data_IF_449795778801
#
_entry.id   IF_449795778801
#
_cell.length_a   1.000
_cell.length_b   1.000
_cell.length_c   1.000
_cell.angle_alpha   90.00
_cell.angle_beta   90.00
_cell.angle_gamma   90.00
#
_symmetry.space_group_name_H-M   'P 1'
#
loop_
_entity.id
_entity.type
_entity.pdbx_description
1 polymer ?
#
# COMPACT_ATOMS: atom_id res chain seq x y z
N UNK A 1 5.70 19.60 12.02
CA UNK A 1 6.82 18.74 11.28
C UNK A 1 6.27 16.93 11.43
N UNK A 2 5.12 17.24 11.43
CA UNK A 2 4.53 15.78 11.68
C UNK A 2 4.29 15.12 10.66
N UNK A 3 4.37 15.57 9.69
CA UNK A 3 3.86 14.77 8.47
C UNK A 3 5.15 14.05 7.77
N UNK A 4 6.14 13.88 7.66
CA UNK A 4 7.31 13.46 7.01
C UNK A 4 7.96 12.02 8.14
N UNK A 5 8.17 10.91 7.69
CA UNK A 5 8.60 10.38 7.99
C UNK A 5 9.86 9.54 7.02
N UNK A 6 10.95 9.11 7.79
CA UNK A 6 12.23 8.65 7.05
C UNK A 6 12.46 7.00 7.58
N UNK A 7 12.36 6.20 6.26
CA UNK A 7 12.67 4.74 6.60
C UNK A 7 14.32 4.58 6.19
N UNK A 8 15.46 3.88 7.58
CA UNK A 8 16.51 3.06 7.16
C UNK A 8 16.53 1.87 6.63
N UNK A 9 17.04 1.29 5.78
CA UNK A 9 17.71 0.12 5.26
C UNK A 9 18.81 -0.53 6.65
N UNK A 10 18.46 -1.94 6.79
CA UNK A 10 18.79 -2.54 8.14
C UNK A 10 20.95 -2.48 7.82
N UNK A 11 21.34 -1.95 7.00
CA UNK A 11 22.55 -1.88 6.99
C UNK A 11 23.64 -0.32 6.87
N UNK A 12 22.24 0.66 7.20
CA UNK A 12 23.08 1.34 7.94
C UNK A 12 23.08 1.88 9.38
N UNK A 13 24.25 2.57 9.80
CA UNK A 13 24.68 1.99 10.89
C UNK A 13 23.70 3.49 11.88
N UNK A 14 23.45 3.55 12.98
CA UNK A 14 23.01 4.67 13.80
C UNK A 14 23.60 5.62 14.27
N UNK A 15 24.82 5.81 14.02
CA UNK A 15 25.45 7.91 13.96
C UNK A 15 25.10 7.83 12.34
N UNK A 16 24.91 7.20 10.76
CA UNK A 16 24.42 7.63 10.53
C UNK A 16 23.01 8.02 10.30
N UNK A 17 22.27 7.70 10.76
CA UNK A 17 20.33 7.46 11.00
C UNK A 17 20.50 8.73 11.60
N UNK A 18 21.07 9.07 12.88
CA UNK A 18 20.85 10.37 13.59
C UNK A 18 21.41 11.14 13.09
N UNK A 19 22.41 11.38 12.40
CA UNK A 19 22.82 12.79 11.36
C UNK A 19 21.89 12.93 10.27
N UNK A 20 21.24 11.97 9.58
CA UNK A 20 20.42 12.30 8.57
C UNK A 20 18.75 12.37 9.65
N UNK A 21 18.57 12.39 10.17
CA UNK A 21 17.62 12.93 10.70
C UNK A 21 17.57 13.89 11.36
N UNK A 22 18.46 14.65 12.20
CA UNK A 22 18.43 15.67 12.44
C UNK A 22 18.61 16.69 11.52
N UNK A 23 19.43 16.60 10.37
CA UNK A 23 19.13 17.43 9.01
C UNK A 23 18.06 17.33 8.50
N UNK A 24 17.11 16.26 8.46
CA UNK A 24 16.41 16.43 7.71
C UNK A 24 14.68 16.91 8.89
N UNK A 25 15.14 17.06 9.96
CA UNK A 25 14.32 17.70 11.13
C UNK A 25 12.96 16.67 11.40
N UNK A 26 13.59 15.13 10.72
CA UNK A 26 12.32 14.49 11.28
C UNK A 26 12.44 13.01 12.63
N UNK A 27 11.25 13.16 13.72
CA UNK A 27 12.00 12.84 14.49
C UNK A 27 11.18 11.16 14.31
N UNK A 28 10.75 10.84 13.21
CA UNK A 28 9.88 9.66 13.45
C UNK A 28 10.60 8.30 12.29
N UNK A 29 11.07 7.34 12.60
CA UNK A 29 11.06 5.98 11.71
C UNK A 29 9.92 5.63 11.48
N UNK A 30 10.02 5.56 10.00
CA UNK A 30 8.96 5.08 9.21
C UNK A 30 8.95 3.80 9.73
N UNK A 31 7.57 3.18 10.03
CA UNK A 31 7.10 1.76 10.70
C UNK A 31 7.12 1.10 9.69
N UNK A 32 5.94 -0.17 9.83
CA UNK A 32 4.95 -0.61 8.54
C UNK A 32 3.39 -0.19 8.82
N UNK A 33 4.07 1.07 8.26
CA UNK A 33 2.45 2.60 8.52
C UNK A 33 2.04 2.50 6.91
N UNK A 34 0.50 3.00 7.09
CA UNK A 34 0.21 3.06 5.86
C UNK A 34 0.01 4.29 5.44
N UNK A 35 0.44 4.52 4.04
CA UNK A 35 0.51 5.89 3.19
C UNK A 35 -0.79 6.09 2.37
N UNK A 36 -1.74 7.04 2.47
CA UNK A 36 -2.91 6.61 1.48
C UNK A 36 -3.41 5.77 1.13
N UNK A 37 -3.29 5.30 2.32
CA UNK A 37 -4.37 3.46 2.28
C UNK A 37 -3.61 1.99 1.75
N UNK A 38 -1.99 2.68 1.45
CA UNK A 38 -1.11 1.07 0.92
C UNK A 38 0.28 1.28 1.93
N UNK A 39 0.57 0.27 2.17
CA UNK A 39 1.80 0.16 3.26
C UNK A 39 2.61 0.85 2.43
N UNK A 40 2.93 1.81 3.37
CA UNK A 40 4.02 2.92 2.72
C UNK A 40 5.74 1.99 3.18
N UNK A 41 5.53 1.25 3.28
CA UNK A 41 6.88 0.15 3.11
C UNK A 41 6.27 -0.80 2.20
N UNK A 42 6.90 -1.20 1.37
CA UNK A 42 7.00 -2.29 0.16
C UNK A 42 8.49 -2.77 0.85
N UNK A 43 8.29 -4.01 1.47
CA UNK A 43 9.84 -4.87 1.77
C UNK A 43 10.05 -5.66 0.80
N UNK A 44 10.73 -6.64 0.64
CA UNK A 44 11.42 -7.45 -0.17
C UNK A 44 10.05 -8.26 -0.86
N UNK A 45 8.92 -8.61 -0.26
CA UNK A 45 7.76 -8.87 -0.51
C UNK A 45 6.86 -8.07 -1.58
N UNK A 46 7.12 -7.91 -2.91
CA UNK A 46 6.09 -7.57 -4.11
C UNK A 46 4.67 -8.13 -3.49
N UNK A 47 4.88 -9.79 -3.29
CA UNK A 47 3.39 -10.34 -3.13
C UNK A 47 2.58 -10.06 -1.95
N UNK A 48 3.45 -9.40 -1.17
CA UNK A 48 2.72 -9.16 0.15
C UNK A 48 1.49 -7.65 -0.06
N UNK A 49 2.56 -6.78 -0.48
CA UNK A 49 1.72 -5.72 -1.25
C UNK A 49 0.65 -5.91 -2.59
N UNK A 50 0.45 -6.90 -2.89
CA UNK A 50 -0.54 -7.35 -4.00
C UNK A 50 -1.79 -8.32 -3.14
N UNK A 51 -1.00 -9.00 -1.95
CA UNK A 51 -2.11 -9.72 -1.18
C UNK A 51 -2.96 -8.84 -0.50
N UNK A 52 -2.74 -7.49 0.28
CA UNK A 52 -3.34 -6.57 0.86
C UNK A 52 -4.11 -5.76 -0.25
N UNK A 53 -4.21 -5.55 -1.47
CA UNK A 53 -4.55 -5.33 -2.28
C UNK A 53 -5.77 -6.24 -2.48
N UNK A 54 -5.53 -7.61 -3.19
CA UNK A 54 -6.67 -8.47 -3.40
C UNK A 54 -8.09 -8.59 -1.96
N UNK A 55 -7.21 -8.64 -0.87
CA UNK A 55 -7.76 -8.84 0.35
C UNK A 55 -8.77 -7.76 0.58
N UNK A 56 -8.72 -5.89 0.66
CA UNK A 56 -9.47 -5.34 0.24
C UNK A 56 -9.93 -5.17 -0.66
N UNK A 57 -9.64 -5.41 -2.03
CA UNK A 57 -11.28 -5.83 -2.66
C UNK A 57 -11.65 -6.84 -2.11
N UNK A 58 -11.56 -8.26 -1.83
CA UNK A 58 -12.80 -8.88 -1.62
C UNK A 58 -13.36 -8.61 -0.51
N UNK A 59 -12.74 -7.90 0.62
CA UNK A 59 -13.88 -7.39 1.78
C UNK A 59 -14.98 -6.38 0.85
N UNK A 60 -14.68 -5.54 0.02
CA UNK A 60 -15.78 -4.59 -0.36
C UNK A 60 -16.62 -5.51 -1.29
N UNK A 61 -15.91 -6.37 -2.37
CA UNK A 61 -17.03 -7.33 -3.06
C UNK A 61 -18.05 -8.19 -1.70
N UNK A 62 -17.56 -8.64 -0.37
CA UNK A 62 -18.40 -9.38 0.47
C UNK A 62 -19.29 -8.15 0.87
N UNK A 63 -19.11 -6.96 1.29
CA UNK A 63 -20.17 -6.27 1.71
C UNK A 63 -21.07 -6.09 0.55
N UNK A 64 -20.86 -6.21 -1.01
CA UNK A 64 -21.58 -5.43 -2.15
C UNK A 64 -22.12 -7.15 -2.28
N UNK A 65 -22.04 -8.36 -2.26
CA UNK A 65 -22.74 -9.22 -2.40
C UNK A 65 -23.94 -9.35 -1.60
N UNK A 66 -23.69 -8.92 -0.08
CA UNK A 66 -25.06 -8.34 1.29
C UNK A 66 -26.09 -7.93 0.39
N UNK A 67 -25.96 -6.87 -0.82
CA UNK A 67 -26.59 -6.16 -1.40
C UNK A 67 -27.18 -7.02 -3.06
N UNK A 68 -28.27 -6.38 -2.36
CA UNK A 68 -29.19 -7.16 -3.73
C UNK A 68 -28.92 -6.00 -5.22
N UNK A 69 -27.47 -5.92 -6.00
CA UNK A 69 -26.72 -5.07 -6.69
C UNK A 69 -27.10 -5.87 -7.78
N UNK A 70 -27.70 -5.36 -8.81
CA UNK A 70 -27.77 -6.07 -10.63
C UNK A 70 -26.38 -6.19 -11.13
N UNK A 71 -25.88 -6.90 -11.71
CA UNK A 71 -24.68 -7.41 -12.52
C UNK A 71 -24.10 -6.06 -13.20
N UNK A 72 -24.80 -5.15 -13.62
CA UNK A 72 -24.21 -4.08 -14.25
C UNK A 72 -24.15 -3.13 -12.97
N UNK A 73 -24.77 -2.90 -12.19
CA UNK A 73 -24.62 -2.50 -10.90
C UNK A 73 -23.24 -2.76 -10.09
N UNK A 74 -22.80 -3.74 -10.01
CA UNK A 74 -21.32 -4.49 -9.34
C UNK A 74 -20.31 -4.07 -10.39
N UNK A 75 -20.51 -4.33 -11.36
CA UNK A 75 -19.50 -3.72 -12.48
C UNK A 75 -18.68 -2.19 -12.27
N UNK A 76 -19.87 -1.70 -12.10
CA UNK A 76 -19.95 -0.14 -11.66
C UNK A 76 -19.46 0.18 -10.52
N UNK A 77 -19.33 -0.26 -10.13
CA UNK A 77 -19.05 -0.37 -8.68
C UNK A 77 -17.39 -0.56 -8.33
N UNK A 78 -17.03 -1.76 -9.03
CA UNK A 78 -15.71 -2.18 -9.22
C UNK A 78 -14.86 -1.80 -9.86
N UNK A 79 -15.39 -0.89 -11.01
CA UNK A 79 -14.65 0.09 -11.94
C UNK A 79 -14.54 1.16 -11.82
N UNK A 80 -15.65 1.85 -10.80
CA UNK A 80 -15.16 2.95 -10.03
C UNK A 80 -14.29 3.21 -8.70
N UNK A 81 -14.45 2.15 -7.97
CA UNK A 81 -13.74 1.97 -6.60
C UNK A 81 -12.42 1.52 -7.22
N UNK A 82 -12.35 0.31 -7.75
CA UNK A 82 -11.59 -0.59 -7.91
C UNK A 82 -10.39 -0.40 -8.69
N UNK A 83 -10.74 0.10 -9.73
CA UNK A 83 -9.67 0.84 -11.33
C UNK A 83 -8.76 1.48 -10.53
N UNK A 84 -8.79 2.96 -10.29
CA UNK A 84 -8.16 3.83 -9.54
C UNK A 84 -6.89 3.20 -8.52
N UNK A 85 -7.57 2.34 -7.69
CA UNK A 85 -6.53 2.05 -6.87
C UNK A 85 -5.93 0.95 -7.63
N UNK A 86 -6.15 -0.22 -8.69
CA UNK A 86 -4.99 -1.05 -9.22
C UNK A 86 -4.57 -0.03 -9.80
N UNK A 87 -4.79 0.65 -10.68
CA UNK A 87 -4.14 2.00 -11.44
C UNK A 87 -2.45 2.71 -11.10
N UNK A 88 -2.95 3.55 -9.90
CA UNK A 88 -2.22 3.73 -8.89
C UNK A 88 -0.96 2.41 -8.48
N UNK A 89 -1.35 1.57 -8.23
CA UNK A 89 -0.55 0.59 -7.80
C UNK A 89 0.23 0.31 -8.63
N UNK A 90 -0.32 -0.06 -9.65
CA UNK A 90 0.68 -0.26 -10.72
C UNK A 90 1.48 0.94 -11.81
N UNK A 91 1.23 1.95 -11.41
CA UNK A 91 2.28 2.93 -11.56
C UNK A 91 3.31 3.01 -10.43
N UNK A 92 3.06 2.81 -8.84
CA UNK A 92 3.84 3.09 -8.40
C UNK A 92 4.81 1.82 -7.78
N UNK A 93 4.65 0.63 -8.54
CA UNK A 93 5.28 -0.52 -8.12
C UNK A 93 5.12 -1.43 -9.27
N UNK A 94 6.40 -2.20 -9.83
CA UNK A 94 6.70 -2.99 -10.86
C UNK A 94 5.37 -4.96 -10.13
N UNK A 95 4.85 -4.85 -11.12
CA UNK A 95 3.87 -6.07 -11.09
C UNK A 95 4.57 -7.48 -11.28
N UNK A 96 4.20 -8.34 -9.82
CA UNK A 96 4.82 -9.62 -9.88
C UNK A 96 4.16 -10.22 -11.02
N UNK A 97 4.97 -11.25 -11.43
CA UNK A 97 4.62 -12.11 -12.53
C UNK A 97 3.60 -13.11 -12.25
N UNK A 98 3.88 -13.44 -10.99
CA UNK A 98 2.51 -14.45 -10.61
C UNK A 98 2.02 -13.63 -9.21
N UNK A 99 0.63 -14.26 -9.37
CA UNK A 99 -0.36 -13.60 -7.81
C UNK A 99 -0.66 -14.56 -7.16
N UNK A 100 -0.17 -15.90 -7.15
CA UNK A 100 -0.33 -17.29 -6.50
C UNK A 100 1.12 -17.94 -6.78
N UNK A 101 1.26 -19.11 -6.22
CA UNK A 101 1.41 -20.28 -6.35
C UNK A 101 0.89 -20.70 -7.91
#
# INVERSE_FOLDING_TARGET
>A
LAKSEVFYCKNVPLPQRNMISSTLGVTKDLGSGKYLGIPSLIGRSRRSVFGYIRDRVWKKIQIWNGKNLSRAGKEVLIKSFLQPILSYCMSAFLLPESIGD
#
